data_IF_051128143891
#
_entry.id   IF_051128143891
#
_cell.length_a   1.000
_cell.length_b   1.000
_cell.length_c   1.000
_cell.angle_alpha   90.00
_cell.angle_beta   90.00
_cell.angle_gamma   90.00
#
_symmetry.space_group_name_H-M   'P 1'
#
loop_
_entity.id
_entity.type
_entity.pdbx_description
1 polymer ?
#
# COMPACT_ATOMS: atom_id res chain seq x y z
N UNK A 1 0.01 21.95 12.12
CA UNK A 1 0.09 22.58 10.95
C UNK A 1 0.57 23.74 11.18
N UNK A 2 1.42 24.13 10.28
CA UNK A 2 2.24 25.65 10.83
C UNK A 2 0.90 26.39 9.86
N UNK A 3 0.97 27.36 10.45
CA UNK A 3 0.26 28.41 9.63
C UNK A 3 0.55 29.65 9.29
N UNK A 4 1.78 29.47 9.03
CA UNK A 4 2.86 30.69 8.59
C UNK A 4 2.91 30.45 6.98
N UNK A 5 2.64 28.72 6.36
CA UNK A 5 3.27 28.89 4.63
C UNK A 5 1.90 29.23 3.62
N UNK A 6 0.85 29.71 3.87
CA UNK A 6 -0.11 30.20 3.04
C UNK A 6 -0.28 31.71 2.31
N UNK A 7 1.11 32.21 2.09
CA UNK A 7 0.98 33.31 1.51
C UNK A 7 -0.09 33.15 -0.01
N UNK A 8 -0.81 34.14 0.37
CA UNK A 8 -2.02 33.91 -1.09
C UNK A 8 -1.03 34.53 -1.96
N UNK A 9 -0.41 33.48 -3.27
CA UNK A 9 0.31 34.06 -4.08
C UNK A 9 -0.41 35.17 -5.01
N UNK A 10 0.16 36.58 -5.28
CA UNK A 10 0.22 37.93 -5.69
C UNK A 10 -0.42 37.80 -7.46
N UNK A 11 0.23 35.94 -7.99
CA UNK A 11 -0.62 36.17 -8.97
C UNK A 11 -1.77 35.31 -9.55
N UNK A 12 -3.12 36.00 -9.76
CA UNK A 12 -3.65 35.13 -10.46
C UNK A 12 -3.88 33.70 -9.95
N UNK A 13 -5.16 33.10 -9.77
CA UNK A 13 -6.08 32.01 -9.26
C UNK A 13 -5.24 31.34 -8.22
N UNK A 14 -5.19 31.62 -7.03
CA UNK A 14 -4.76 30.51 -5.92
C UNK A 14 -5.99 30.48 -5.41
N UNK A 15 -6.08 28.86 -5.30
CA UNK A 15 -6.95 28.39 -4.59
C UNK A 15 -6.52 27.75 -3.30
N UNK A 16 -5.76 28.64 -2.29
CA UNK A 16 -5.62 27.65 -0.97
C UNK A 16 -6.60 27.01 -0.15
N UNK A 17 -6.35 26.12 0.68
CA UNK A 17 -7.24 25.69 1.95
C UNK A 17 -6.56 25.89 2.80
N UNK A 18 -7.08 26.04 4.11
CA UNK A 18 -7.47 27.05 5.51
C UNK A 18 -7.71 25.71 5.89
N UNK A 19 -6.60 26.22 7.59
CA UNK A 19 -7.54 25.56 8.47
C UNK A 19 -8.69 25.90 9.32
N UNK A 20 -9.10 25.12 9.73
CA UNK A 20 -10.79 25.29 10.39
C UNK A 20 -10.74 25.10 11.84
N UNK A 21 -10.66 26.05 12.83
CA UNK A 21 -10.35 26.16 14.15
C UNK A 21 -11.77 25.40 14.50
N UNK A 22 -12.94 24.93 13.61
CA UNK A 22 -14.11 24.63 14.22
C UNK A 22 -14.61 22.89 14.47
N UNK A 23 -13.12 22.58 13.67
CA UNK A 23 -12.89 21.16 13.18
C UNK A 23 -13.59 20.15 15.07
N UNK A 24 -14.49 18.81 14.32
CA UNK A 24 -14.64 18.09 15.84
C UNK A 24 -14.03 16.88 15.46
N UNK A 25 -13.79 16.32 16.74
CA UNK A 25 -13.18 15.32 16.46
C UNK A 25 -13.40 14.29 15.48
N UNK A 26 -12.25 13.30 14.88
CA UNK A 26 -12.85 12.33 13.92
C UNK A 26 -13.73 11.21 15.20
N UNK A 27 -14.68 10.67 15.01
CA UNK A 27 -14.98 9.49 15.51
C UNK A 27 -15.03 8.07 15.10
N UNK A 28 -14.66 7.22 15.95
CA UNK A 28 -14.65 5.21 15.29
C UNK A 28 -15.52 4.52 16.19
N UNK A 29 -15.94 4.31 15.54
CA UNK A 29 -17.23 3.16 16.26
C UNK A 29 -16.66 1.86 15.92
N UNK A 30 -16.14 0.58 16.84
CA UNK A 30 -15.87 -0.88 16.28
C UNK A 30 -16.53 -1.71 17.11
N UNK A 31 -16.94 -2.87 16.02
CA UNK A 31 -17.73 -4.09 16.85
C UNK A 31 -16.69 -4.62 16.19
N UNK A 32 -16.44 -5.95 17.77
CA UNK A 32 -15.88 -7.06 17.21
C UNK A 32 -16.39 -8.20 18.06
N UNK A 33 -16.32 -8.86 17.02
CA UNK A 33 -16.88 -10.57 17.96
C UNK A 33 -15.83 -11.34 17.44
N UNK A 34 -15.47 -12.51 18.30
CA UNK A 34 -14.45 -13.36 18.50
C UNK A 34 -14.19 -14.53 18.93
N UNK A 35 -13.90 -15.85 18.33
CA UNK A 35 -13.87 -17.29 19.10
C UNK A 35 -12.29 -17.45 19.02
N UNK A 36 -11.82 -18.03 20.35
CA UNK A 36 -10.62 -18.48 20.79
C UNK A 36 -10.43 -19.80 21.00
N UNK A 37 -9.99 -20.93 20.60
CA UNK A 37 -9.89 -21.95 21.16
C UNK A 37 -8.61 -22.60 20.50
N UNK A 38 -8.50 -23.31 21.69
CA UNK A 38 -7.57 -24.27 21.64
C UNK A 38 -7.81 -25.89 20.85
N UNK A 39 -7.27 -25.89 19.80
CA UNK A 39 -7.50 -27.09 19.17
C UNK A 39 -6.79 -28.76 19.25
N UNK A 40 -5.37 -28.46 19.85
CA UNK A 40 -4.32 -29.21 20.25
C UNK A 40 -3.71 -28.47 21.14
N UNK A 41 -2.88 -29.02 21.73
CA UNK A 41 -1.86 -29.12 22.65
C UNK A 41 -0.91 -28.21 21.64
N UNK A 42 -0.92 -26.88 22.57
CA UNK A 42 0.20 -25.99 22.63
C UNK A 42 -0.64 -25.09 21.08
N UNK A 43 -1.50 -25.41 20.83
CA UNK A 43 -1.86 -24.80 19.07
C UNK A 43 -3.37 -24.12 19.40
N UNK A 44 -3.11 -22.96 19.18
CA UNK A 44 -4.64 -22.51 19.46
C UNK A 44 -4.80 -21.89 17.80
N UNK A 45 -6.46 -21.58 18.13
CA UNK A 45 -6.95 -20.70 16.36
C UNK A 45 -7.80 -19.63 17.22
N UNK A 46 -7.57 -18.78 16.37
CA UNK A 46 -8.74 -17.70 17.02
C UNK A 46 -9.29 -17.21 15.81
N UNK A 47 -10.60 -16.85 15.61
CA UNK A 47 -11.28 -16.48 14.34
C UNK A 47 -12.64 -14.82 15.43
N UNK A 48 -11.82 -14.00 14.30
CA UNK A 48 -12.52 -12.25 14.62
C UNK A 48 -12.88 -11.92 13.60
N UNK A 49 -14.33 -11.85 13.61
CA UNK A 49 -15.06 -10.78 12.92
C UNK A 49 -14.50 -9.25 13.35
N UNK A 50 -14.52 -8.42 12.28
CA UNK A 50 -14.85 -7.01 13.01
C UNK A 50 -16.00 -6.23 11.85
N UNK A 51 -16.51 -4.64 12.33
CA UNK A 51 -16.73 -3.74 11.57
C UNK A 51 -16.57 -2.63 12.01
N UNK A 52 -15.89 -1.44 11.38
CA UNK A 52 -16.00 -0.17 12.17
C UNK A 52 -15.78 0.82 11.14
N UNK A 53 -17.05 1.68 11.75
CA UNK A 53 -17.52 2.63 10.99
C UNK A 53 -16.78 3.81 11.59
N UNK A 54 -16.02 5.11 10.63
CA UNK A 54 -15.49 6.07 11.03
C UNK A 54 -16.50 7.43 10.29
N UNK A 55 -16.66 8.55 11.36
CA UNK A 55 -17.70 9.73 10.90
C UNK A 55 -16.39 10.59 11.26
N UNK A 56 -16.96 12.00 10.49
CA UNK A 56 -16.41 13.14 10.74
C UNK A 56 -14.73 13.31 10.43
N UNK A 57 -14.85 12.36 9.25
CA UNK A 57 -13.52 12.54 8.62
C UNK A 57 -13.14 14.02 8.08
N UNK A 58 -11.93 14.43 7.96
CA UNK A 58 -11.73 15.97 7.67
C UNK A 58 -11.04 15.80 6.34
N UNK A 59 -11.86 16.50 5.50
CA UNK A 59 -12.11 16.84 4.17
C UNK A 59 -12.06 17.96 3.67
N UNK A 60 -11.62 18.31 2.43
CA UNK A 60 -11.82 19.90 1.43
C UNK A 60 -13.19 20.30 1.94
N UNK A 61 -13.93 21.86 2.20
CA UNK A 61 -14.91 22.19 1.88
C UNK A 61 -14.86 22.51 0.51
N UNK A 62 -16.63 23.13 0.29
CA UNK A 62 -16.76 23.88 -0.60
C UNK A 62 -15.78 25.36 -1.25
N UNK A 63 -15.91 25.36 -2.11
CA UNK A 63 -15.30 27.13 -2.41
C UNK A 63 -15.65 28.03 -1.82
N UNK A 64 -15.10 29.34 -1.00
CA UNK A 64 -15.71 29.90 -0.57
C UNK A 64 -15.34 30.90 -1.46
N UNK A 65 -16.50 31.77 -2.18
CA UNK A 65 -16.01 32.79 -2.98
C UNK A 65 -15.63 34.34 -2.40
N UNK A 66 -14.86 34.92 -2.66
CA UNK A 66 -14.27 36.21 -2.15
C UNK A 66 -14.53 37.11 -3.02
N UNK A 67 -14.96 37.20 -4.17
CA UNK A 67 -15.30 38.18 -5.24
C UNK A 67 -14.20 38.08 -5.92
N UNK A 68 -13.99 39.14 -6.96
CA UNK A 68 -12.78 38.76 -8.28
C UNK A 68 -12.38 37.47 -8.84
N UNK A 69 -13.12 36.40 -8.87
CA UNK A 69 -12.93 35.23 -9.38
C UNK A 69 -11.90 34.50 -8.16
N UNK A 70 -11.67 34.87 -7.23
CA UNK A 70 -10.70 34.64 -6.21
C UNK A 70 -11.82 33.43 -5.07
N UNK A 71 -11.52 32.25 -5.06
CA UNK A 71 -11.79 31.61 -3.66
C UNK A 71 -10.56 30.70 -2.92
N UNK A 72 -11.36 30.47 -1.95
CA UNK A 72 -10.42 29.65 -0.85
C UNK A 72 -11.38 28.46 -0.15
N UNK A 73 -10.66 27.48 0.46
CA UNK A 73 -11.32 26.47 0.44
C UNK A 73 -10.81 26.25 2.22
N UNK A 74 -11.55 25.53 3.24
CA UNK A 74 -11.52 25.26 4.24
C UNK A 74 -11.53 23.85 4.39
N UNK A 75 -11.00 23.10 5.92
CA UNK A 75 -11.06 21.82 6.11
C UNK A 75 -12.57 21.92 7.08
N UNK A 76 -13.43 21.00 6.94
CA UNK A 76 -14.63 20.51 7.03
C UNK A 76 -14.77 19.18 7.56
N UNK A 77 -15.63 18.50 8.51
CA UNK A 77 -15.90 17.44 8.80
C UNK A 77 -16.82 16.88 8.23
N UNK A 78 -16.90 16.09 7.10
CA UNK A 78 -17.38 15.43 6.33
C UNK A 78 -17.81 14.14 5.69
N UNK A 79 -16.38 13.29 5.71
CA UNK A 79 -16.57 12.01 5.00
C UNK A 79 -16.47 11.08 5.74
N UNK A 80 -16.25 9.82 5.45
CA UNK A 80 -16.47 8.53 6.44
C UNK A 80 -16.36 7.96 5.96
N UNK A 81 -16.12 6.35 6.44
CA UNK A 81 -15.37 5.43 6.03
C UNK A 81 -15.69 3.82 6.37
N UNK A 82 -16.08 3.45 6.00
CA UNK A 82 -16.04 1.50 6.85
C UNK A 82 -14.98 0.52 6.24
N UNK A 83 -14.56 -0.41 7.35
CA UNK A 83 -14.06 -1.32 7.29
C UNK A 83 -14.30 -2.13 7.75
N UNK A 84 -14.75 -3.53 7.41
CA UNK A 84 -15.26 -4.80 7.59
C UNK A 84 -14.02 -5.90 7.30
N UNK A 85 -14.25 -7.15 7.98
CA UNK A 85 -13.68 -8.47 7.77
C UNK A 85 -13.62 -9.47 8.89
N UNK A 86 -12.62 -10.38 8.50
CA UNK A 86 -12.34 -11.44 9.08
C UNK A 86 -11.13 -11.65 9.58
N UNK A 87 -10.51 -12.22 10.25
CA UNK A 87 -9.03 -12.38 10.91
C UNK A 87 -9.25 -14.01 11.50
N UNK A 88 -8.48 -14.52 10.74
CA UNK A 88 -8.40 -15.81 11.12
C UNK A 88 -7.02 -16.13 11.72
N UNK A 89 -6.61 -16.18 13.15
CA UNK A 89 -5.21 -16.44 13.50
C UNK A 89 -4.43 -18.04 14.14
N UNK A 90 -3.93 -18.40 13.31
CA UNK A 90 -3.40 -20.25 13.83
C UNK A 90 -2.02 -19.57 15.02
N UNK A 91 -2.22 -19.95 16.30
CA UNK A 91 -0.80 -19.67 17.22
C UNK A 91 -0.17 -21.04 17.53
N UNK A 92 1.20 -21.85 17.25
CA UNK A 92 1.40 -22.39 18.07
C UNK A 92 2.91 -22.33 18.84
N UNK A 93 2.92 -22.38 20.22
CA UNK A 93 3.54 -22.14 21.28
C UNK A 93 4.81 -23.07 20.49
N UNK A 94 6.18 -22.73 20.87
CA UNK A 94 7.15 -23.48 20.38
C UNK A 94 6.96 -24.83 21.53
N UNK A 95 7.08 -25.89 20.59
CA UNK A 95 7.15 -27.38 20.87
C UNK A 95 7.66 -28.13 20.09
N UNK A 96 8.43 -29.44 20.43
CA UNK A 96 8.98 -30.44 19.69
C UNK A 96 9.61 -29.40 18.81
N UNK A 97 10.32 -29.09 19.08
CA UNK A 97 11.38 -28.29 17.97
C UNK A 97 11.09 -27.33 16.80
N UNK A 98 9.45 -26.93 17.27
CA UNK A 98 8.85 -25.56 15.81
C UNK A 98 7.65 -24.90 16.77
N UNK A 99 7.78 -23.81 16.17
CA UNK A 99 6.41 -23.00 16.89
C UNK A 99 5.99 -21.82 15.71
N UNK A 100 5.49 -21.14 15.83
CA UNK A 100 4.80 -20.17 14.90
C UNK A 100 3.48 -19.69 15.25
N UNK A 101 3.28 -18.59 13.91
CA UNK A 101 1.66 -17.94 13.66
C UNK A 101 1.97 -17.63 12.25
N UNK A 102 0.06 -18.28 11.85
CA UNK A 102 -0.18 -17.13 10.51
C UNK A 102 -1.21 -16.81 11.20
N UNK A 103 -1.76 -15.45 10.45
CA UNK A 103 -2.51 -14.57 10.71
C UNK A 103 -3.18 -14.85 8.87
N UNK A 104 -4.28 -15.00 8.48
CA UNK A 104 -5.09 -14.35 7.85
C UNK A 104 -6.15 -13.16 7.72
N UNK A 105 -6.32 -12.33 7.04
CA UNK A 105 -7.34 -11.38 7.12
C UNK A 105 -7.72 -10.84 5.96
N UNK A 106 -9.22 -11.39 5.73
CA UNK A 106 -9.78 -10.22 4.39
C UNK A 106 -10.71 -9.17 5.29
N UNK A 107 -10.68 -8.29 4.36
CA UNK A 107 -11.21 -7.12 4.55
C UNK A 107 -11.76 -6.86 3.47
N UNK A 108 -12.91 -6.01 3.76
CA UNK A 108 -13.23 -4.42 2.48
C UNK A 108 -13.14 -3.30 3.32
N UNK A 109 -12.60 -2.17 3.04
CA UNK A 109 -12.24 -0.83 3.28
C UNK A 109 -12.80 0.18 2.57
N UNK A 110 -14.10 0.58 2.50
CA UNK A 110 -14.72 1.67 1.48
C UNK A 110 -15.05 2.97 2.61
N UNK A 111 -15.04 3.77 1.35
CA UNK A 111 -14.86 5.87 1.71
C UNK A 111 -15.65 6.53 1.06
N UNK A 112 -15.45 7.83 1.26
CA UNK A 112 -15.41 8.94 0.40
C UNK A 112 -14.59 8.97 -0.12
N UNK A 113 -13.20 9.22 0.61
CA UNK A 113 -12.18 9.55 0.31
C UNK A 113 -11.02 9.08 1.05
N UNK A 114 -10.17 9.12 0.86
CA UNK A 114 -8.63 8.46 1.29
C UNK A 114 -8.10 9.38 1.99
N UNK A 115 -7.89 10.57 1.86
CA UNK A 115 -6.84 12.18 2.43
C UNK A 115 -8.15 12.83 2.23
N UNK A 116 -7.66 13.92 3.46
CA UNK A 116 -8.48 15.37 3.24
C UNK A 116 -8.28 16.07 1.96
N UNK A 117 -7.18 16.20 1.29
CA UNK A 117 -6.72 16.92 0.15
C UNK A 117 -7.42 16.70 -1.18
N UNK A 118 -8.01 15.74 -0.91
CA UNK A 118 -8.09 14.80 -2.26
C UNK A 118 -9.27 15.72 -2.95
N UNK A 119 -10.44 15.65 -2.40
CA UNK A 119 -11.50 16.48 -3.21
C UNK A 119 -10.93 17.80 -3.59
N UNK A 120 -10.24 18.73 -2.65
CA UNK A 120 -9.15 19.75 -3.41
C UNK A 120 -8.24 19.63 -4.45
N UNK A 121 -7.51 19.16 -4.32
CA UNK A 121 -6.89 17.95 -5.60
C UNK A 121 -7.75 17.78 -6.95
N UNK A 122 -8.71 17.21 -7.01
CA UNK A 122 -9.79 17.06 -8.29
C UNK A 122 -10.14 18.15 -8.68
N UNK A 123 -10.68 19.30 -7.76
CA UNK A 123 -11.30 20.31 -7.85
C UNK A 123 -9.98 21.21 -9.02
N UNK A 124 -9.10 21.35 -8.50
CA UNK A 124 -7.78 22.13 -9.16
C UNK A 124 -7.74 21.35 -10.04
N UNK A 125 -7.89 20.24 -10.68
CA UNK A 125 -7.33 19.32 -11.73
C UNK A 125 -8.81 19.45 -12.71
N UNK A 126 -9.73 20.47 -12.31
CA UNK A 126 -10.81 20.39 -13.31
C UNK A 126 -12.21 19.04 -13.45
N UNK A 127 -11.72 18.31 -12.24
CA UNK A 127 -12.73 17.06 -12.22
C UNK A 127 -13.78 17.22 -10.74
N UNK A 128 -14.68 16.96 -11.46
CA UNK A 128 -15.85 16.70 -10.12
C UNK A 128 -15.62 15.83 -8.69
N UNK A 129 -15.77 16.32 -7.58
CA UNK A 129 -15.33 15.52 -6.65
C UNK A 129 -16.01 14.45 -6.17
N UNK A 130 -15.52 12.99 -6.15
CA UNK A 130 -16.12 12.00 -5.86
C UNK A 130 -17.42 11.84 -5.23
N UNK A 131 -18.18 11.38 -5.43
CA UNK A 131 -19.60 11.64 -4.73
C UNK A 131 -19.93 9.52 -4.20
N UNK A 132 -19.22 9.32 -4.49
CA UNK A 132 -19.60 7.50 -4.42
C UNK A 132 -18.62 6.95 -3.01
N UNK A 133 -19.21 5.87 -2.34
CA UNK A 133 -18.55 5.13 -1.79
C UNK A 133 -17.25 4.22 -2.70
N UNK A 134 -16.26 4.00 -2.71
CA UNK A 134 -15.13 3.67 -3.16
C UNK A 134 -14.22 3.04 -2.32
N UNK A 135 -13.66 1.59 -2.77
CA UNK A 135 -12.27 1.70 -2.19
C UNK A 135 -11.37 2.13 -1.64
N UNK A 136 -10.74 2.42 -0.26
CA UNK A 136 -9.83 3.42 0.13
C UNK A 136 -8.94 2.84 -0.47
N UNK A 137 -7.65 3.44 -0.62
CA UNK A 137 -6.39 3.14 -1.09
C UNK A 137 -5.51 2.04 -0.30
N UNK A 138 -5.82 2.03 1.42
CA UNK A 138 -5.25 0.84 1.86
C UNK A 138 -6.15 -0.40 2.16
N UNK A 139 -7.03 -0.46 0.80
CA UNK A 139 -8.15 -1.57 1.22
C UNK A 139 -7.16 -3.09 0.49
N UNK A 140 -6.98 -3.11 1.37
CA UNK A 140 -6.32 -4.93 0.93
C UNK A 140 -7.16 -6.19 1.03
N UNK A 141 -7.68 -6.70 -0.13
CA UNK A 141 -9.23 -7.38 0.52
C UNK A 141 -8.53 -8.53 1.20
N UNK A 142 -7.36 -9.47 0.84
CA UNK A 142 -6.91 -10.55 1.60
C UNK A 142 -5.21 -10.13 1.62
N UNK A 143 -4.89 -10.73 3.03
CA UNK A 143 -3.67 -10.38 3.19
C UNK A 143 -3.45 -11.92 4.11
N UNK A 144 -1.84 -12.45 3.76
CA UNK A 144 -1.13 -13.70 4.58
C UNK A 144 -0.42 -13.13 5.39
N UNK A 145 -0.39 -13.23 6.62
CA UNK A 145 1.45 -13.27 7.23
C UNK A 145 1.43 -14.24 8.32
N UNK A 146 2.60 -14.86 7.79
CA UNK A 146 2.98 -15.65 8.73
C UNK A 146 5.01 -16.14 9.00
N UNK A 147 4.87 -16.57 10.69
CA UNK A 147 6.12 -16.95 11.07
C UNK A 147 6.61 -18.07 11.45
N UNK A 148 7.09 -19.23 10.95
CA UNK A 148 7.94 -19.95 11.54
C UNK A 148 9.35 -20.41 12.40
N UNK A 149 9.24 -20.63 13.16
CA UNK A 149 10.61 -21.56 13.57
C UNK A 149 10.62 -22.62 13.96
N UNK A 150 11.59 -23.07 14.02
CA UNK A 150 12.15 -24.07 14.05
C UNK A 150 13.55 -24.52 14.48
N UNK A 151 13.76 -25.35 15.60
CA UNK A 151 15.32 -25.32 16.58
C UNK A 151 15.00 -26.82 16.76
N UNK A 152 16.51 -27.40 15.98
CA UNK A 152 16.65 -29.19 16.71
C UNK A 152 18.10 -28.95 16.26
N UNK A 153 18.40 -29.44 18.08
CA UNK A 153 20.03 -29.52 18.51
C UNK A 153 20.63 -28.00 17.92
N UNK A 154 21.40 -28.19 17.16
CA UNK A 154 22.54 -27.13 17.05
C UNK A 154 21.96 -26.40 15.59
N UNK A 155 20.71 -26.57 15.16
CA UNK A 155 20.54 -25.93 13.97
C UNK A 155 19.27 -25.55 14.50
N UNK A 156 18.93 -23.83 13.58
CA UNK A 156 17.60 -23.34 13.97
C UNK A 156 17.47 -22.55 12.61
N UNK A 157 15.97 -22.78 12.17
CA UNK A 157 15.23 -21.76 11.05
C UNK A 157 14.48 -20.87 11.41
N UNK A 158 14.35 -19.91 10.86
CA UNK A 158 13.20 -18.62 10.97
C UNK A 158 12.76 -18.39 9.54
N UNK A 159 11.24 -18.65 9.06
CA UNK A 159 10.82 -18.23 8.26
C UNK A 159 9.37 -17.38 8.11
N UNK A 160 9.59 -15.84 7.91
CA UNK A 160 8.57 -15.53 7.59
C UNK A 160 8.55 -14.69 5.91
N UNK A 161 6.76 -15.09 5.53
CA UNK A 161 6.54 -14.69 4.73
C UNK A 161 4.91 -14.01 5.09
N UNK A 162 4.81 -13.21 3.65
CA UNK A 162 3.78 -12.27 3.46
C UNK A 162 3.02 -12.04 2.24
N UNK A 163 1.81 -12.85 2.11
CA UNK A 163 0.85 -12.66 1.19
C UNK A 163 0.08 -11.24 1.10
N UNK A 164 0.11 -10.45 -0.19
CA UNK A 164 -1.45 -9.74 -0.05
C UNK A 164 -1.70 -9.24 -1.40
N UNK A 165 -3.11 -9.60 -1.57
CA UNK A 165 -3.91 -8.75 -2.80
C UNK A 165 -3.47 -7.75 -3.27
N UNK A 166 -3.40 -6.77 -4.31
CA UNK A 166 -3.45 -5.84 -4.56
C UNK A 166 -4.16 -4.49 -4.47
N UNK A 167 -3.29 -3.38 -3.65
CA UNK A 167 -3.76 -2.13 -3.42
C UNK A 167 -4.65 -1.93 -4.61
N UNK A 168 -6.16 -0.95 -4.91
CA UNK A 168 -6.51 -0.34 -5.06
C UNK A 168 -5.77 0.98 -6.16
N UNK A 169 -6.05 1.13 -7.07
CA UNK A 169 -5.52 2.44 -8.01
C UNK A 169 -6.34 2.69 -8.94
N UNK A 170 -6.27 4.18 -9.44
CA UNK A 170 -7.44 4.67 -9.96
C UNK A 170 -6.49 4.74 -11.74
N UNK A 171 -7.45 3.89 -12.87
CA UNK A 171 -6.77 3.40 -13.84
C UNK A 171 -6.79 5.12 -14.40
N UNK A 172 -5.78 5.33 -15.45
CA UNK A 172 -5.16 6.75 -16.14
C UNK A 172 -5.96 6.16 -17.80
N UNK A 173 -6.77 6.24 -18.35
CA UNK A 173 -6.52 6.04 -19.61
C UNK A 173 -6.45 7.54 -20.50
N UNK A 174 -5.00 7.15 -21.14
CA UNK A 174 -4.20 8.78 -21.47
C UNK A 174 -5.39 9.16 -22.54
N UNK A 175 -6.04 10.19 -23.13
CA UNK A 175 -6.59 10.12 -24.34
C UNK A 175 -6.33 10.79 -25.15
N UNK A 176 -6.01 9.88 -25.82
CA UNK A 176 -5.24 10.33 -27.73
C UNK A 176 -6.47 10.83 -28.65
N UNK A 177 -6.36 11.55 -28.79
CA UNK A 177 -6.99 12.47 -29.96
C UNK A 177 -6.36 11.91 -31.25
N UNK A 178 -7.86 10.70 -31.57
CA UNK A 178 -7.67 10.36 -32.89
C UNK A 178 -8.59 11.20 -33.74
N UNK A 179 -8.27 12.12 -34.36
CA UNK A 179 -9.20 12.55 -34.88
C UNK A 179 -10.69 13.66 -34.53
N UNK A 180 -10.37 14.52 -33.27
CA UNK A 180 -11.64 15.60 -32.63
C UNK A 180 -12.05 14.65 -32.18
N UNK A 181 -12.55 13.74 -31.36
CA UNK A 181 -13.07 13.61 -30.42
C UNK A 181 -12.81 13.07 -29.14
N UNK A 182 -12.73 13.90 -28.38
CA UNK A 182 -12.21 13.72 -26.68
C UNK A 182 -13.06 12.49 -25.97
N UNK A 183 -12.86 11.75 -26.10
CA UNK A 183 -13.11 10.23 -25.02
C UNK A 183 -13.06 10.66 -23.95
N UNK A 184 -13.81 11.36 -23.17
CA UNK A 184 -13.51 11.80 -21.44
C UNK A 184 -14.40 10.16 -21.08
N UNK A 185 -13.69 9.21 -20.63
CA UNK A 185 -13.73 8.16 -20.29
C UNK A 185 -13.23 8.63 -18.51
N UNK A 186 -14.57 9.15 -17.39
CA UNK A 186 -14.81 8.99 -16.35
C UNK A 186 -14.73 7.73 -15.74
N UNK A 187 -13.31 7.48 -15.14
CA UNK A 187 -12.76 6.19 -14.46
C UNK A 187 -13.60 6.30 -12.87
N UNK A 188 -14.08 5.03 -13.08
CA UNK A 188 -14.30 5.26 -11.09
C UNK A 188 -12.83 5.38 -10.94
N UNK A 189 -12.85 5.99 -9.23
CA UNK A 189 -11.49 6.01 -8.47
C UNK A 189 -11.18 4.43 -7.69
N UNK A 190 -9.93 4.27 -7.53
CA UNK A 190 -9.81 3.34 -7.50
C UNK A 190 -10.48 1.94 -7.87
N UNK A 191 -11.02 1.61 -9.21
CA UNK A 191 -11.84 0.94 -9.64
C UNK A 191 -10.63 -0.21 -9.84
N UNK A 192 -9.42 -0.18 -10.30
CA UNK A 192 -8.65 -1.61 -10.50
C UNK A 192 -7.44 -1.85 -9.26
N UNK A 193 -7.39 -2.96 -9.14
CA UNK A 193 -5.91 -3.33 -8.34
C UNK A 193 -5.08 -3.91 -8.69
N UNK A 194 -3.81 -3.45 -8.03
CA UNK A 194 -2.41 -3.48 -8.48
C UNK A 194 -2.17 -5.24 -8.31
N UNK A 195 -1.13 -5.49 -8.91
CA UNK A 195 -0.99 -6.80 -8.75
C UNK A 195 -0.75 -7.51 -7.06
N UNK A 196 -0.53 -9.01 -6.99
CA UNK A 196 -0.44 -9.04 -5.63
C UNK A 196 0.50 -8.78 -5.65
N UNK A 197 1.08 -9.11 -3.79
CA UNK A 197 2.44 -9.38 -3.68
C UNK A 197 2.34 -10.64 -2.69
N UNK A 198 3.92 -10.72 -2.72
CA UNK A 198 4.46 -12.00 -2.04
C UNK A 198 5.77 -12.41 -1.84
N UNK A 199 6.24 -12.33 -0.25
CA UNK A 199 7.63 -12.40 -0.10
C UNK A 199 7.79 -13.79 1.17
N UNK A 200 9.10 -14.14 0.55
CA UNK A 200 9.65 -15.22 1.76
C UNK A 200 11.16 -14.76 2.37
N UNK A 201 11.12 -14.71 3.40
CA UNK A 201 12.70 -14.62 4.41
C UNK A 201 12.81 -15.51 5.00
N UNK A 202 14.48 -16.21 5.01
CA UNK A 202 14.56 -17.52 5.77
C UNK A 202 16.37 -17.06 6.37
N UNK A 203 15.80 -16.92 7.75
CA UNK A 203 17.16 -17.16 7.94
C UNK A 203 17.58 -18.78 8.80
N UNK A 204 18.57 -19.39 8.36
CA UNK A 204 18.98 -20.23 9.09
C UNK A 204 20.18 -20.53 9.67
N UNK A 205 20.13 -21.41 11.06
CA UNK A 205 21.70 -20.53 11.53
C UNK A 205 22.12 -21.87 12.20
N UNK A 206 23.18 -22.18 12.27
CA UNK A 206 23.99 -23.07 13.55
C UNK A 206 24.79 -23.02 14.57
N UNK A 207 24.75 -23.58 15.19
CA UNK A 207 25.80 -23.62 16.32
C UNK A 207 26.74 -23.91 16.32
N UNK A 208 27.71 -23.13 16.80
CA UNK A 208 29.68 -23.89 16.51
C UNK A 208 30.18 -23.70 17.59
N UNK A 209 31.16 -24.63 18.24
CA UNK A 209 32.65 -23.91 18.98
C UNK A 209 33.16 -23.95 18.66
N UNK A 210 34.35 -22.85 18.76
CA UNK A 210 35.52 -22.32 18.54
C UNK A 210 36.44 -22.10 19.89
N UNK A 211 36.75 -23.17 19.96
CA UNK A 211 37.77 -23.24 21.02
C UNK A 211 36.63 -23.45 22.44
N UNK A 212 37.10 -22.54 23.43
CA UNK A 212 36.26 -22.72 24.60
C UNK A 212 35.06 -21.68 24.17
N UNK A 213 35.08 -20.91 23.02
CA UNK A 213 34.08 -19.83 22.71
C UNK A 213 32.60 -20.37 21.90
N UNK A 214 31.33 -19.97 22.41
CA UNK A 214 29.72 -20.15 21.47
C UNK A 214 30.16 -19.53 20.46
N UNK A 215 29.74 -19.69 19.25
CA UNK A 215 29.76 -19.21 18.22
C UNK A 215 27.61 -19.62 17.44
N UNK A 216 27.58 -18.93 16.48
CA UNK A 216 26.55 -18.94 15.55
C UNK A 216 26.78 -18.52 14.03
N UNK A 217 26.72 -19.33 13.44
CA UNK A 217 27.32 -19.13 12.07
C UNK A 217 25.87 -19.05 11.42
N UNK A 218 25.30 -17.79 10.67
CA UNK A 218 24.39 -17.89 9.99
C UNK A 218 24.09 -17.27 8.38
N UNK A 219 23.18 -17.49 7.82
CA UNK A 219 22.70 -17.25 6.58
C UNK A 219 20.99 -16.74 6.80
N UNK A 220 21.28 -15.26 6.33
CA UNK A 220 19.92 -14.79 6.25
C UNK A 220 19.61 -14.86 4.22
N UNK A 221 18.62 -14.92 3.70
CA UNK A 221 18.00 -14.86 2.56
C UNK A 221 16.56 -14.13 2.57
N UNK A 222 16.51 -13.10 2.16
CA UNK A 222 15.62 -12.40 2.31
C UNK A 222 14.95 -11.83 0.86
N UNK A 223 13.86 -12.17 0.34
CA UNK A 223 13.18 -12.18 -0.78
C UNK A 223 13.82 -13.86 -1.65
N UNK A 224 13.58 -14.33 -0.80
CA UNK A 224 13.93 -16.01 -1.36
C UNK A 224 13.18 -16.44 -2.23
N UNK A 225 12.18 -15.96 -3.04
CA UNK A 225 11.43 -16.12 -4.44
C UNK A 225 11.71 -15.49 -5.65
N UNK A 226 12.81 -14.02 -4.70
CA UNK A 226 13.42 -13.13 -6.20
C UNK A 226 12.21 -12.98 -6.92
N UNK A 227 10.70 -12.49 -6.38
CA UNK A 227 9.70 -11.79 -6.57
C UNK A 227 9.56 -10.78 -7.43
N UNK A 228 9.78 -9.99 -8.42
CA UNK A 228 9.46 -8.66 -8.33
C UNK A 228 8.59 -7.78 -8.21
N UNK A 229 8.00 -7.42 -6.65
CA UNK A 229 6.49 -7.22 -6.09
C UNK A 229 6.48 -6.15 -6.80
N UNK A 230 5.47 -5.21 -6.74
CA UNK A 230 4.97 -3.84 -7.74
C UNK A 230 4.59 -2.90 -6.94
N UNK A 231 5.35 -2.34 -6.33
CA UNK A 231 5.13 -0.91 -5.28
C UNK A 231 4.18 -0.03 -5.86
N UNK A 232 4.88 0.67 -6.98
CA UNK A 232 4.39 1.57 -8.04
C UNK A 232 3.96 0.71 -9.31
N UNK A 233 2.78 1.53 -9.98
CA UNK A 233 2.00 0.81 -11.29
C UNK A 233 1.75 2.32 -12.25
N UNK A 234 2.20 1.85 -13.29
CA UNK A 234 1.42 2.93 -14.40
C UNK A 234 -0.05 2.73 -14.51
N UNK A 235 -0.85 3.97 -14.67
CA UNK A 235 -2.33 4.25 -14.57
C UNK A 235 -2.84 3.25 -15.47
N UNK A 236 -2.30 3.32 -16.67
CA UNK A 236 -2.69 2.61 -17.93
C UNK A 236 -2.80 1.33 -18.09
N UNK A 237 -2.02 0.58 -17.37
CA UNK A 237 -1.95 -1.18 -17.29
C UNK A 237 -1.72 -1.68 -16.14
N UNK A 238 -1.69 -0.60 -15.11
CA UNK A 238 -1.57 -1.57 -13.38
C UNK A 238 -0.36 -2.29 -13.58
N UNK A 239 0.53 -2.61 -14.50
CA UNK A 239 2.34 -2.65 -13.96
C UNK A 239 3.20 -1.88 -14.11
N UNK A 240 4.38 -2.58 -13.38
CA UNK A 240 5.22 -1.55 -13.18
C UNK A 240 6.43 -1.18 -14.48
N UNK A 241 5.88 -2.49 -15.25
CA UNK A 241 7.28 -2.44 -16.61
C UNK A 241 6.44 -2.84 -17.73
N UNK A 242 5.00 -1.74 -18.08
CA UNK A 242 4.24 -2.65 -19.10
C UNK A 242 3.47 -1.16 -19.09
N UNK A 243 3.59 -0.42 -20.07
CA UNK A 243 2.74 1.17 -20.15
C UNK A 243 2.07 0.75 -21.96
N UNK A 244 1.13 1.22 -21.94
CA UNK A 244 0.54 1.54 -23.62
C UNK A 244 1.53 3.12 -23.91
N UNK A 245 2.04 3.62 -22.92
CA UNK A 245 3.07 4.93 -23.85
C UNK A 245 3.85 4.58 -24.69
N UNK A 246 4.73 3.49 -24.01
CA UNK A 246 6.04 2.33 -24.37
C UNK A 246 5.82 2.03 -25.74
N UNK A 247 4.79 1.44 -25.79
CA UNK A 247 4.20 0.56 -27.57
C UNK A 247 3.92 1.80 -28.06
N UNK A 248 3.35 2.59 -28.03
CA UNK A 248 3.18 3.81 -28.54
C UNK A 248 4.87 4.65 -29.36
N UNK A 249 5.05 5.14 -28.43
CA UNK A 249 6.77 5.48 -28.67
C UNK A 249 7.47 5.06 -29.47
N UNK A 250 7.34 3.42 -29.50
CA UNK A 250 7.89 2.57 -30.37
C UNK A 250 7.52 2.70 -31.62
N UNK A 251 6.12 2.92 -31.77
CA UNK A 251 5.20 2.85 -33.00
C UNK A 251 5.84 3.88 -34.15
N UNK A 252 5.95 5.31 -33.16
CA UNK A 252 5.82 6.84 -33.98
C UNK A 252 7.87 6.98 -33.72
N UNK A 253 8.07 6.11 -32.76
CA UNK A 253 9.88 6.50 -33.78
C UNK A 253 10.71 5.58 -33.30
N UNK A 254 10.41 4.55 -34.80
CA UNK A 254 10.91 3.51 -35.25
C UNK A 254 12.60 3.47 -35.32
N UNK A 255 13.21 4.46 -35.68
CA UNK A 255 14.40 5.12 -35.70
C UNK A 255 14.84 5.80 -34.47
N UNK A 256 15.27 5.31 -33.04
CA UNK A 256 16.42 6.05 -32.14
C UNK A 256 17.98 6.11 -32.52
N UNK A 257 17.95 7.35 -33.48
CA UNK A 257 19.21 7.97 -33.64
C UNK A 257 19.80 8.84 -32.40
N UNK A 258 20.66 8.33 -31.72
CA UNK A 258 21.46 9.28 -30.72
C UNK A 258 20.44 9.46 -29.58
N UNK A 259 20.21 8.63 -28.85
CA UNK A 259 19.68 9.42 -27.35
C UNK A 259 20.66 8.50 -26.46
N UNK A 260 20.47 8.89 -25.36
CA UNK A 260 21.75 8.18 -24.53
C UNK A 260 20.77 7.04 -23.77
N UNK A 261 20.02 6.62 -23.92
CA UNK A 261 18.93 5.69 -23.07
C UNK A 261 17.79 4.83 -24.30
N UNK A 262 17.72 3.46 -24.06
CA UNK A 262 16.68 3.13 -24.64
C UNK A 262 15.03 3.73 -24.55
N UNK A 263 14.00 3.56 -25.37
CA UNK A 263 12.75 3.68 -25.13
C UNK A 263 12.92 2.44 -23.82
N UNK A 264 13.50 1.52 -23.78
CA UNK A 264 12.89 0.22 -22.74
C UNK A 264 13.65 0.75 -21.28
N UNK A 265 14.87 1.30 -21.30
CA UNK A 265 15.85 1.66 -20.19
C UNK A 265 14.60 3.09 -19.59
N UNK A 266 14.12 3.88 -21.03
CA UNK A 266 13.13 5.10 -20.14
C UNK A 266 11.57 4.82 -18.90
N UNK A 267 11.24 3.43 -19.32
CA UNK A 267 10.21 3.08 -19.10
C UNK A 267 10.51 2.01 -18.15
N UNK A 268 11.83 1.55 -18.00
CA UNK A 268 12.00 0.60 -16.98
C UNK A 268 11.93 1.70 -15.46
N UNK A 269 10.88 0.99 -14.40
CA UNK A 269 11.16 1.56 -13.48
C UNK A 269 11.56 1.04 -12.17
N UNK A 270 13.09 0.74 -12.10
CA UNK A 270 13.30 -0.62 -11.00
C UNK A 270 13.20 -0.09 -10.07
N UNK A 271 12.74 1.58 -9.31
CA UNK A 271 11.74 2.34 -8.46
C UNK A 271 10.67 1.47 -7.68
N UNK A 272 10.20 1.24 -8.75
CA UNK A 272 8.93 0.90 -8.43
C UNK A 272 8.58 -0.87 -8.12
N UNK A 273 9.60 -1.96 -7.91
CA UNK A 273 9.56 -2.79 -6.93
C UNK A 273 10.10 -2.94 -6.08
N UNK A 274 9.88 -3.95 -4.94
CA UNK A 274 10.35 -4.43 -3.86
C UNK A 274 12.00 -4.42 -4.02
N UNK A 275 12.49 -4.70 -3.31
CA UNK A 275 14.18 -4.94 -3.51
C UNK A 275 14.30 -6.75 -3.79
N UNK A 276 15.05 -6.69 -4.74
CA UNK A 276 15.30 -7.96 -5.08
C UNK A 276 15.95 -9.06 -3.96
N UNK A 277 16.33 -10.38 -4.24
CA UNK A 277 17.04 -11.43 -3.45
C UNK A 277 17.84 -10.23 -3.02
N UNK A 278 18.59 -10.95 -1.52
CA UNK A 278 19.76 -10.18 -1.04
C UNK A 278 20.09 -11.61 -0.29
N UNK A 279 21.23 -11.79 -0.06
CA UNK A 279 22.17 -13.12 0.77
C UNK A 279 22.67 -12.23 1.88
N UNK A 280 22.78 -12.24 2.73
CA UNK A 280 23.76 -11.98 3.87
C UNK A 280 24.50 -13.55 4.88
N UNK A 281 25.60 -13.52 4.71
CA UNK A 281 26.01 -15.13 6.16
C UNK A 281 26.71 -13.58 7.08
N UNK A 282 26.77 -14.32 8.31
CA UNK A 282 27.69 -13.51 9.73
C UNK A 282 27.92 -14.93 10.61
N UNK A 283 28.75 -14.76 11.88
CA UNK A 283 29.21 -15.17 12.57
C UNK A 283 28.86 -14.10 13.65
N UNK A 284 28.67 -15.02 14.58
CA UNK A 284 28.07 -14.25 15.88
C UNK A 284 29.13 -14.86 16.85
N UNK A 285 30.14 -14.38 17.64
CA UNK A 285 30.78 -14.97 18.89
C UNK A 285 30.01 -14.45 20.39
N UNK A 286 30.03 -15.20 21.18
CA UNK A 286 29.85 -14.50 22.27
C UNK A 286 31.11 -15.66 23.11
N UNK A 287 31.38 -14.33 24.01
CA UNK A 287 32.55 -14.43 25.06
C UNK A 287 32.17 -14.63 26.27
#
# INVERSE_FOLDING_TARGET
YDETDYKLSETGSNFGIFGNPDLKPETTVSYELGLKQEVALNTRLELKAFYRDARNYVSSGIPIDLGDGKAYYTFVNKDYSNSRGIIVTAYRRFSNFIGGQLDYTYQVAEGANSNPVEEFGAVLAGNEPTRSIIPLDWDQTHSLNGSIFANYKEWGANTVFQFGAGYPYTPQITNYESQGEVLSTVLLRNSRRKPSTFRVDVKLHRGIKIGDLNGKFYIRIQNLTDRRNHISVYGDSGKANQTIEQARAQAISPFEPMRPNTLEQFFNRPDWYDPPRQIQMGLQIAW
#
